data_IF_456827984762
#
_entry.id   IF_456827984762
#
_cell.length_a   1.000
_cell.length_b   1.000
_cell.length_c   1.000
_cell.angle_alpha   90.00
_cell.angle_beta   90.00
_cell.angle_gamma   90.00
#
_symmetry.space_group_name_H-M   'P 1'
#
loop_
_entity.id
_entity.type
_entity.pdbx_description
1 polymer ?
#
# COMPACT_ATOMS: atom_id res chain seq x y z
N UNK A 1 14.16 24.63 27.14
CA UNK A 1 12.62 24.58 27.16
C UNK A 1 12.45 24.14 25.00
N UNK A 2 13.01 22.72 25.13
CA UNK A 2 12.72 22.54 23.57
C UNK A 2 11.38 22.23 23.38
N UNK A 3 11.01 22.68 22.29
CA UNK A 3 9.80 22.22 21.73
C UNK A 3 9.32 21.30 20.75
N UNK A 4 9.25 20.22 21.65
CA UNK A 4 9.29 18.82 20.91
C UNK A 4 8.06 19.01 20.08
N UNK A 5 8.17 19.57 18.84
CA UNK A 5 6.97 19.07 17.45
C UNK A 5 6.88 17.61 17.62
N UNK A 6 5.86 17.28 18.24
CA UNK A 6 5.39 15.54 18.26
C UNK A 6 4.19 15.93 17.20
N UNK A 7 4.97 15.72 16.05
CA UNK A 7 3.87 15.58 15.13
C UNK A 7 2.91 14.01 15.17
N UNK A 8 2.00 14.61 16.00
CA UNK A 8 1.28 12.88 16.58
C UNK A 8 0.66 12.36 14.93
N UNK A 9 1.07 10.84 15.16
CA UNK A 9 0.63 9.84 14.16
C UNK A 9 -0.56 10.51 13.34
N UNK A 10 -1.56 11.12 14.35
CA UNK A 10 -2.90 11.59 13.74
C UNK A 10 -3.29 12.59 12.54
N UNK A 11 -2.29 13.73 12.87
CA UNK A 11 -1.72 14.32 11.71
C UNK A 11 -1.27 13.97 10.52
N UNK A 12 -0.38 13.10 10.43
CA UNK A 12 -0.14 12.29 9.08
C UNK A 12 -1.28 11.54 8.37
N UNK A 13 -2.38 10.95 9.16
CA UNK A 13 -3.65 10.18 8.94
C UNK A 13 -4.76 11.46 8.86
N UNK A 14 -4.60 12.11 8.83
CA UNK A 14 -5.57 13.20 8.31
C UNK A 14 -5.31 14.15 7.42
N UNK A 15 -4.40 14.48 7.31
CA UNK A 15 -3.75 14.68 5.80
C UNK A 15 -3.95 13.52 4.58
N UNK A 16 -3.50 12.35 4.75
CA UNK A 16 -4.15 11.45 4.09
C UNK A 16 -5.48 10.83 3.13
N UNK A 17 -6.35 11.52 4.45
CA UNK A 17 -7.68 11.39 4.54
C UNK A 17 -8.11 12.55 3.61
N UNK A 18 -7.59 13.57 4.20
CA UNK A 18 -7.87 15.47 3.16
C UNK A 18 -8.02 15.42 1.91
N UNK A 19 -6.61 15.05 1.13
CA UNK A 19 -6.05 14.71 -0.42
C UNK A 19 -7.09 13.71 -1.08
N UNK A 20 -7.12 12.23 -0.38
CA UNK A 20 -8.17 11.46 -1.37
C UNK A 20 -9.84 11.98 -1.34
N UNK A 21 -10.27 11.99 -0.12
CA UNK A 21 -11.48 12.17 -0.11
C UNK A 21 -12.12 13.80 -0.73
N UNK A 22 -11.48 14.35 -1.40
CA UNK A 22 -11.97 15.56 -2.34
C UNK A 22 -12.28 15.21 -3.66
N UNK A 23 -11.19 13.96 -4.26
CA UNK A 23 -11.52 13.10 -5.64
C UNK A 23 -13.14 12.60 -5.89
N UNK A 24 -13.83 11.98 -4.55
CA UNK A 24 -15.27 11.47 -5.31
C UNK A 24 -16.45 12.21 -5.79
N UNK A 25 -16.32 13.27 -4.44
CA UNK A 25 -17.27 14.60 -4.85
C UNK A 25 -17.17 15.16 -6.58
N UNK A 26 -16.12 14.69 -6.69
CA UNK A 26 -16.16 15.01 -8.82
C UNK A 26 -16.07 14.09 -9.65
N UNK A 27 -15.80 13.14 -9.28
CA UNK A 27 -15.63 11.91 -9.83
C UNK A 27 -17.03 11.66 -10.85
N UNK A 28 -16.98 12.11 -12.17
CA UNK A 28 -18.30 12.03 -13.37
C UNK A 28 -18.11 11.14 -14.37
N UNK A 29 -16.72 10.78 -14.47
CA UNK A 29 -16.77 9.87 -15.70
C UNK A 29 -15.23 8.36 -15.34
N UNK A 30 -14.83 7.57 -15.90
CA UNK A 30 -14.43 6.67 -16.47
C UNK A 30 -12.86 7.47 -15.70
N UNK A 31 -12.49 8.67 -16.68
CA UNK A 31 -11.23 9.28 -16.46
C UNK A 31 -10.91 9.84 -14.94
N UNK A 32 -11.97 10.30 -13.80
CA UNK A 32 -11.97 10.80 -12.88
C UNK A 32 -11.79 9.61 -11.98
N UNK A 33 -12.12 8.73 -12.02
CA UNK A 33 -12.24 7.27 -11.25
C UNK A 33 -10.17 7.21 -11.49
N UNK A 34 -10.00 7.31 -13.06
CA UNK A 34 -8.55 6.67 -12.96
C UNK A 34 -7.55 7.85 -12.31
N UNK A 35 -7.86 9.07 -12.14
CA UNK A 35 -7.28 10.05 -12.15
C UNK A 35 -6.99 10.25 -10.12
N UNK A 36 -8.13 10.02 -9.67
CA UNK A 36 -8.50 9.73 -8.68
C UNK A 36 -7.65 8.39 -7.83
N UNK A 37 -7.49 7.02 -8.23
CA UNK A 37 -6.85 6.42 -8.64
C UNK A 37 -5.46 6.24 -8.04
N UNK A 38 -4.75 7.03 -9.41
CA UNK A 38 -3.08 7.64 -9.35
C UNK A 38 -3.23 8.31 -8.09
N UNK A 39 -4.00 9.61 -7.43
CA UNK A 39 -4.13 10.52 -6.57
C UNK A 39 -3.42 9.92 -5.63
N UNK A 40 -4.75 8.69 -4.85
CA UNK A 40 -5.18 8.36 -3.50
C UNK A 40 -3.50 7.45 -3.80
N UNK A 41 -3.18 6.82 -4.63
CA UNK A 41 -2.08 6.20 -4.89
C UNK A 41 -0.22 6.56 -4.47
N UNK A 42 -0.18 8.20 -5.03
CA UNK A 42 0.62 8.81 -4.93
C UNK A 42 0.81 9.07 -3.55
N UNK A 43 -0.45 9.60 -2.86
CA UNK A 43 -0.68 9.77 -1.39
C UNK A 43 -0.07 9.49 -0.75
N UNK A 44 -0.42 8.04 -1.30
CA UNK A 44 -0.22 6.91 -0.10
C UNK A 44 1.75 6.30 -0.08
N UNK A 45 2.09 6.95 -1.34
CA UNK A 45 3.55 6.91 -1.50
C UNK A 45 4.53 7.67 -0.97
N UNK A 46 4.48 8.74 -1.21
CA UNK A 46 4.65 9.88 -1.13
C UNK A 46 4.55 9.76 0.61
N UNK A 47 3.25 9.32 1.34
CA UNK A 47 3.56 9.36 2.65
C UNK A 47 4.40 8.38 3.93
N UNK A 48 4.07 6.98 2.80
CA UNK A 48 4.66 5.59 3.33
C UNK A 48 6.24 6.46 3.10
N UNK A 49 6.97 7.39 2.46
CA UNK A 49 8.21 7.90 2.37
C UNK A 49 8.70 9.18 3.53
N UNK A 50 7.54 9.69 3.22
CA UNK A 50 8.12 10.91 4.24
C UNK A 50 7.88 11.11 5.24
N UNK A 51 7.28 10.24 5.63
CA UNK A 51 6.76 10.10 7.50
C UNK A 51 8.11 9.10 8.15
N UNK A 52 8.52 8.09 7.25
CA UNK A 52 9.95 7.86 8.47
C UNK A 52 10.90 9.26 8.14
N UNK A 53 11.01 9.59 6.55
CA UNK A 53 12.42 10.06 6.59
C UNK A 53 11.63 11.75 7.41
N UNK A 54 10.56 12.10 7.35
CA UNK A 54 10.91 13.40 8.83
C UNK A 54 10.92 13.01 10.01
N UNK A 55 10.67 11.76 10.45
CA UNK A 55 11.47 10.85 11.65
C UNK A 55 12.61 10.48 11.37
N UNK A 56 13.55 10.87 10.75
CA UNK A 56 14.87 10.33 10.36
C UNK A 56 15.16 9.03 10.33
N UNK A 57 13.91 8.50 9.92
CA UNK A 57 14.22 6.68 10.16
C UNK A 57 14.76 6.52 8.71
N UNK A 58 15.62 6.27 7.80
CA UNK A 58 16.20 6.33 6.70
C UNK A 58 15.70 4.66 6.34
N UNK A 59 15.95 4.09 7.78
CA UNK A 59 15.77 2.63 7.56
C UNK A 59 13.83 2.04 7.33
N UNK A 60 13.61 3.22 8.02
CA UNK A 60 11.57 2.63 7.52
C UNK A 60 11.77 3.17 6.13
N UNK A 61 12.26 4.44 5.22
CA UNK A 61 12.13 4.70 3.94
C UNK A 61 12.70 3.09 2.74
N UNK A 62 13.26 3.03 3.09
CA UNK A 62 14.15 2.10 2.36
C UNK A 62 13.05 0.64 2.36
N UNK A 63 12.90 0.43 4.05
CA UNK A 63 11.94 -0.54 3.95
C UNK A 63 10.59 0.02 3.01
N UNK A 64 9.61 0.75 3.42
CA UNK A 64 9.09 1.27 2.68
C UNK A 64 8.83 1.38 0.99
N UNK A 65 10.23 1.96 0.44
CA UNK A 65 10.30 1.57 -0.80
C UNK A 65 10.63 0.51 -1.75
N UNK A 66 11.50 -0.36 -0.48
CA UNK A 66 11.70 -1.68 -1.09
C UNK A 66 10.34 -2.51 -1.08
N UNK A 67 9.39 -2.47 -0.23
CA UNK A 67 7.85 -2.88 -0.33
C UNK A 67 7.12 -2.34 -1.42
N UNK A 68 7.06 -0.94 -1.53
CA UNK A 68 6.71 -0.93 -2.80
C UNK A 68 6.85 -1.12 -4.35
N UNK A 69 8.15 -1.04 -4.36
CA UNK A 69 9.19 -1.60 -5.62
C UNK A 69 8.96 -3.28 -5.86
N UNK A 70 9.17 -3.76 -4.83
CA UNK A 70 8.70 -5.30 -4.71
C UNK A 70 7.15 -5.90 -5.34
N UNK A 71 6.64 -4.66 -5.15
CA UNK A 71 4.93 -5.11 -5.08
C UNK A 71 4.72 -4.73 -6.77
N UNK A 72 5.14 -3.86 -6.84
CA UNK A 72 5.57 -2.96 -8.37
C UNK A 72 6.28 -4.30 -9.29
N UNK A 73 7.25 -4.32 -8.98
CA UNK A 73 7.87 -5.57 -9.81
C UNK A 73 7.11 -6.91 -10.36
N UNK A 74 6.77 -7.36 -8.79
CA UNK A 74 5.55 -8.41 -9.08
C UNK A 74 4.26 -8.45 -9.74
N UNK A 75 4.16 -7.49 -9.53
CA UNK A 75 2.55 -7.09 -10.22
C UNK A 75 2.92 -6.98 -12.17
N UNK A 76 3.82 -6.15 -12.32
CA UNK A 76 4.52 -6.22 -13.77
C UNK A 76 4.87 -7.90 -14.02
N UNK A 77 5.70 -8.29 -13.27
CA UNK A 77 5.65 -9.64 -13.74
C UNK A 77 4.77 -10.35 -14.06
N UNK A 78 3.69 -10.45 -12.98
CA UNK A 78 2.17 -11.55 -13.70
C UNK A 78 1.41 -10.88 -14.56
N UNK A 79 1.50 -9.07 -15.07
CA UNK A 79 0.71 -8.94 -16.27
C UNK A 79 1.33 -9.38 -17.09
N UNK A 80 2.70 -9.66 -17.63
CA UNK A 80 3.59 -10.40 -18.54
C UNK A 80 3.31 -11.75 -18.77
N UNK A 81 2.70 -12.51 -17.34
CA UNK A 81 2.81 -14.00 -17.43
C UNK A 81 1.59 -14.34 -17.69
N UNK A 82 0.34 -13.48 -17.24
CA UNK A 82 -0.94 -13.52 -17.64
C UNK A 82 -1.83 -12.02 -17.95
N UNK A 83 -1.88 -12.18 -19.50
CA UNK A 83 -2.25 -11.37 -20.29
C UNK A 83 -3.76 -11.16 -20.42
N UNK A 84 -4.46 -10.34 -19.66
CA UNK A 84 -5.79 -10.25 -19.36
C UNK A 84 -6.59 -9.15 -20.41
N UNK A 85 -7.81 -9.33 -20.98
CA UNK A 85 -8.28 -7.50 -21.50
C UNK A 85 -8.93 -7.26 -20.06
N UNK A 86 -8.81 -6.08 -20.12
CA UNK A 86 -9.64 -5.08 -19.28
C UNK A 86 -10.61 -5.21 -19.37
N UNK A 87 -11.60 -4.07 -18.89
CA UNK A 87 -12.92 -3.85 -19.01
C UNK A 87 -13.39 -3.13 -20.29
N UNK A 88 -12.39 -2.00 -20.50
CA UNK A 88 -12.68 -1.04 -21.20
C UNK A 88 -12.05 -1.61 -22.44
N UNK A 89 -11.55 -2.56 -22.65
CA UNK A 89 -10.58 -3.07 -24.06
C UNK A 89 -9.38 -2.49 -24.63
N UNK A 90 -9.15 -1.41 -23.62
CA UNK A 90 -7.78 -0.49 -23.85
C UNK A 90 -6.58 -1.89 -24.04
N UNK A 91 -6.14 -2.49 -23.33
CA UNK A 91 -4.95 -3.39 -23.38
C UNK A 91 -5.73 -4.56 -22.82
N UNK A 92 -4.31 -5.80 -23.02
CA UNK A 92 -4.51 -6.70 -22.28
C UNK A 92 -3.21 -7.14 -20.79
N UNK A 93 -3.45 -5.89 -20.63
CA UNK A 93 -2.25 -6.17 -18.83
C UNK A 93 -3.63 -5.81 -17.66
N UNK A 94 -4.67 -6.25 -17.54
CA UNK A 94 -5.49 -6.19 -16.95
C UNK A 94 -4.72 -6.79 -15.49
N UNK A 95 -5.20 -8.01 -15.12
CA UNK A 95 -4.44 -8.69 -13.98
C UNK A 95 -2.79 -9.09 -13.57
N UNK A 96 -2.31 -8.58 -12.83
CA UNK A 96 -3.21 -8.02 -11.12
C UNK A 96 -3.14 -6.38 -11.24
N UNK A 97 -4.11 -5.77 -10.46
CA UNK A 97 -3.83 -4.23 -10.72
C UNK A 97 -2.81 -3.63 -9.60
N UNK A 98 -1.60 -2.94 -10.81
CA UNK A 98 -0.55 -2.35 -10.32
C UNK A 98 -0.99 -1.09 -9.12
N UNK A 99 -1.88 -0.05 -9.31
CA UNK A 99 -2.12 0.69 -8.88
C UNK A 99 -2.21 0.26 -7.22
N UNK A 100 -3.27 -1.07 -7.07
CA UNK A 100 -3.81 -1.72 -5.89
C UNK A 100 -2.31 -2.31 -5.63
N UNK A 101 -1.26 -2.68 -6.02
CA UNK A 101 -0.60 -3.29 -5.37
C UNK A 101 0.58 -2.66 -4.78
N UNK A 102 0.74 -1.19 -5.21
CA UNK A 102 1.61 -0.34 -4.69
C UNK A 102 0.84 0.89 -3.67
N UNK A 103 -0.25 0.69 -3.59
CA UNK A 103 -1.47 1.29 -2.80
C UNK A 103 -1.05 0.45 -1.44
N UNK A 104 -1.60 -0.65 -1.83
CA UNK A 104 -1.20 -1.76 -0.67
C UNK A 104 0.07 -1.41 0.03
N UNK A 105 1.00 -1.81 -0.51
CA UNK A 105 2.97 -2.07 -0.23
C UNK A 105 2.94 -0.95 0.67
N UNK A 106 2.36 0.46 0.06
CA UNK A 106 2.74 1.72 1.18
C UNK A 106 1.80 1.37 2.34
N UNK A 107 0.47 1.45 2.25
CA UNK A 107 -0.38 0.95 3.64
C UNK A 107 0.09 0.12 4.41
N UNK A 108 0.70 -1.04 3.68
CA UNK A 108 1.43 -2.40 4.61
C UNK A 108 2.38 -1.77 5.76
N UNK A 109 3.15 -1.61 4.28
CA UNK A 109 4.52 -0.61 5.39
C UNK A 109 4.09 0.42 6.35
N UNK A 110 3.40 0.87 6.00
CA UNK A 110 2.79 2.33 7.01
C UNK A 110 2.31 1.66 8.24
N UNK A 111 1.37 0.70 8.35
CA UNK A 111 0.91 0.09 9.37
C UNK A 111 1.78 -0.78 10.35
N UNK A 112 2.80 -1.32 9.56
CA UNK A 112 3.97 -2.26 10.11
C UNK A 112 5.07 -1.19 10.94
N UNK A 113 5.16 -0.61 10.74
CA UNK A 113 6.04 0.82 11.12
C UNK A 113 5.44 1.86 12.15
N UNK A 114 4.32 1.96 12.22
CA UNK A 114 3.37 2.89 13.31
C UNK A 114 2.21 2.54 13.59
N UNK A 115 2.12 1.15 13.19
CA UNK A 115 0.49 0.23 13.67
C UNK A 115 -0.68 1.33 13.07
N UNK A 116 -1.57 0.32 13.88
CA UNK A 116 -2.70 0.58 13.32
C UNK A 116 -3.66 1.86 12.96
N UNK A 117 -3.18 3.28 14.17
CA UNK A 117 -3.79 4.54 14.07
C UNK A 117 -3.22 4.68 12.68
N UNK A 118 -1.78 4.62 12.25
CA UNK A 118 -1.61 5.30 10.51
C UNK A 118 -2.23 4.13 9.59
N UNK A 119 -1.98 2.67 10.00
CA UNK A 119 -2.11 1.75 9.19
C UNK A 119 -3.77 1.67 8.82
N UNK A 120 -4.72 1.61 9.65
CA UNK A 120 -6.47 1.57 9.07
C UNK A 120 -6.60 2.89 7.76
N UNK A 121 -6.28 4.13 8.39
CA UNK A 121 -6.39 4.85 7.28
C UNK A 121 -5.46 4.56 6.25
N UNK A 122 -4.80 4.47 6.56
CA UNK A 122 -3.97 4.07 4.83
C UNK A 122 -4.50 2.87 4.19
N UNK A 123 -5.34 2.05 4.59
CA UNK A 123 -6.09 1.02 3.99
C UNK A 123 -7.00 1.24 4.00
N UNK A 124 -7.72 1.98 4.45
CA UNK A 124 -9.01 2.89 3.64
C UNK A 124 -8.30 3.28 2.89
N UNK A 125 -7.49 4.43 2.53
CA UNK A 125 -7.08 5.01 1.16
C UNK A 125 -6.72 3.65 0.00
N UNK A 126 -6.31 2.82 0.24
CA UNK A 126 -5.38 1.89 -0.60
C UNK A 126 -7.01 1.03 -1.16
N UNK A 127 -7.92 0.62 -0.13
CA UNK A 127 -9.05 0.40 -0.48
C UNK A 127 -9.86 0.90 -1.65
N UNK A 128 -9.69 2.62 -1.09
CA UNK A 128 -10.67 3.28 -2.21
C UNK A 128 -9.66 3.44 -3.69
N UNK A 129 -8.47 3.66 -3.83
CA UNK A 129 -7.41 3.39 -4.65
C UNK A 129 -7.82 2.15 -5.80
N UNK A 130 -8.12 1.19 -5.18
CA UNK A 130 -8.50 0.00 -5.41
C UNK A 130 -10.07 -0.39 -6.30
N UNK A 131 -10.73 0.39 -5.48
CA UNK A 131 -12.71 0.80 -5.73
C UNK A 131 -12.76 1.99 -7.00
N UNK A 132 -11.62 2.58 -6.74
CA UNK A 132 -11.65 3.58 -8.37
C UNK A 132 -11.02 3.01 -9.69
N UNK A 133 -10.08 1.85 -9.51
CA UNK A 133 -10.06 1.33 -10.57
C UNK A 133 -10.69 0.52 -11.26
N UNK A 134 -11.78 0.32 -10.13
CA UNK A 134 -12.70 -0.88 -11.47
C UNK A 134 -14.31 0.06 -11.82
N UNK A 135 -14.21 1.29 -10.74
CA UNK A 135 -15.15 2.46 -11.62
C UNK A 135 -14.80 2.73 -12.29
N UNK A 136 -13.47 3.57 -12.60
CA UNK A 136 -12.43 3.55 -13.90
C UNK A 136 -12.63 2.68 -15.19
N UNK A 137 -13.12 1.51 -15.21
CA UNK A 137 -13.22 0.40 -15.80
C UNK A 137 -12.19 -0.39 -16.48
N UNK A 138 -11.23 -0.29 -15.34
CA UNK A 138 -9.56 -0.23 -15.61
C UNK A 138 -9.14 -1.98 -15.58
N UNK A 139 -9.69 -2.58 -14.37
CA UNK A 139 -9.50 -3.61 -13.72
C UNK A 139 -10.88 -4.60 -13.29
N UNK A 140 -10.91 -5.48 -13.31
CA UNK A 140 -11.77 -5.96 -12.72
C UNK A 140 -11.71 -6.22 -11.12
N UNK A 141 -12.82 -6.71 -10.55
CA UNK A 141 -12.89 -6.59 -8.84
C UNK A 141 -11.35 -7.64 -8.05
N UNK A 142 -11.43 -8.54 -8.95
CA UNK A 142 -10.62 -9.74 -8.92
C UNK A 142 -9.06 -9.28 -9.09
N UNK A 143 -8.98 -8.50 -10.06
CA UNK A 143 -7.52 -7.72 -10.22
C UNK A 143 -7.07 -6.86 -9.44
N UNK A 144 -8.21 -6.11 -8.44
CA UNK A 144 -7.84 -5.74 -7.44
C UNK A 144 -7.36 -6.29 -5.99
N UNK A 145 -8.00 -7.35 -6.18
CA UNK A 145 -8.39 -8.27 -4.71
C UNK A 145 -6.56 -9.08 -4.92
N UNK A 146 -6.29 -9.50 -6.13
CA UNK A 146 -5.10 -10.23 -6.19
C UNK A 146 -4.35 -8.93 -6.25
N UNK A 147 -3.86 -7.77 -6.48
CA UNK A 147 -3.25 -6.42 -6.07
C UNK A 147 -3.04 -6.70 -4.76
N UNK A 148 -4.10 -6.16 -3.83
CA UNK A 148 -4.22 -6.06 -2.61
C UNK A 148 -3.14 -7.31 -1.54
N UNK A 149 -3.24 -8.26 -2.21
CA UNK A 149 -2.69 -9.68 -1.78
C UNK A 149 -1.16 -9.34 -1.88
N UNK A 150 -0.56 -8.77 -2.90
CA UNK A 150 0.46 -8.81 -3.38
C UNK A 150 0.99 -8.00 -2.70
N UNK A 151 0.63 -6.88 -2.67
CA UNK A 151 0.93 -5.36 -1.81
C UNK A 151 1.07 -5.60 -0.15
N UNK A 152 0.18 -6.26 0.39
CA UNK A 152 -0.02 -6.79 1.72
C UNK A 152 1.06 -7.45 2.09
N UNK A 153 1.41 -8.58 1.12
CA UNK A 153 2.50 -9.38 1.32
C UNK A 153 4.01 -8.85 1.12
N UNK A 154 4.23 -7.71 0.63
CA UNK A 154 5.59 -7.30 0.02
C UNK A 154 5.91 -6.45 1.59
N UNK A 155 4.84 -6.02 1.65
CA UNK A 155 4.74 -4.50 2.94
C UNK A 155 5.50 -5.37 4.17
N UNK A 156 4.60 -6.66 4.60
CA UNK A 156 4.46 -7.50 5.36
C UNK A 156 6.18 -8.34 5.49
N UNK A 157 6.28 -8.94 4.53
CA UNK A 157 7.81 -8.98 4.23
C UNK A 157 9.09 -8.44 4.72
N UNK A 158 8.96 -7.00 3.87
CA UNK A 158 9.94 -6.28 4.05
C UNK A 158 9.73 -5.27 5.25
N UNK A 159 8.77 -5.23 5.58
CA UNK A 159 8.58 -3.85 6.10
C UNK A 159 8.84 -4.74 7.67
N UNK A 160 9.57 -3.98 8.70
CA UNK A 160 9.53 -4.69 10.10
C UNK A 160 9.14 -3.39 10.95
N UNK A 161 8.66 -3.86 11.93
CA UNK A 161 8.55 -2.66 13.30
C UNK A 161 9.66 -2.13 13.53
N UNK A 162 9.49 -0.41 13.69
CA UNK A 162 10.32 0.57 14.63
C UNK A 162 11.10 0.61 16.01
N UNK A 163 10.38 -0.28 16.76
CA UNK A 163 10.41 -1.03 17.95
C UNK A 163 10.45 -2.15 17.99
N UNK A 164 11.59 -2.98 17.54
CA UNK A 164 10.77 -4.50 17.95
C UNK A 164 11.72 -5.23 19.02
N UNK A 165 10.38 -4.99 20.37
CA UNK A 165 10.59 -6.08 20.83
C UNK A 165 9.91 -7.50 20.65
N UNK A 166 9.71 -7.48 19.41
CA UNK A 166 8.89 -8.28 19.09
C UNK A 166 8.91 -8.76 17.66
N UNK A 167 9.76 -9.80 16.77
CA UNK A 167 9.73 -10.42 15.56
C UNK A 167 8.98 -11.43 15.33
N UNK A 168 8.25 -11.25 14.16
CA UNK A 168 7.03 -12.45 13.53
C UNK A 168 7.59 -12.80 12.43
N UNK A 169 7.72 -14.39 12.17
CA UNK A 169 8.31 -15.19 10.67
C UNK A 169 7.76 -15.62 10.59
N UNK A 170 6.64 -15.47 9.54
CA UNK A 170 6.30 -16.90 9.08
C UNK A 170 7.28 -17.34 8.21
N UNK A 171 7.36 -19.24 8.14
CA UNK A 171 8.18 -19.99 7.53
C UNK A 171 6.94 -21.25 6.78
N UNK A 172 7.21 -21.65 5.93
CA UNK A 172 6.86 -23.29 5.60
C UNK A 172 7.81 -23.99 5.14
N UNK A 173 7.66 -24.87 4.96
CA UNK A 173 8.73 -26.14 4.21
C UNK A 173 7.19 -26.98 3.50
N UNK A 174 7.72 -28.30 2.78
CA UNK A 174 7.21 -29.32 1.94
C UNK A 174 5.87 -30.23 3.01
N UNK A 175 6.04 -29.96 4.36
CA UNK A 175 5.64 -30.75 5.31
C UNK A 175 5.27 -29.73 6.18
N UNK A 176 4.70 -28.48 6.48
CA UNK A 176 4.21 -28.09 6.90
C UNK A 176 4.34 -26.00 6.95
N UNK A 177 3.66 -25.33 7.70
CA UNK A 177 3.81 -24.05 8.12
C UNK A 177 3.72 -23.81 9.35
N UNK A 178 4.46 -22.36 10.02
CA UNK A 178 4.36 -21.93 10.97
C UNK A 178 5.22 -20.55 11.12
N UNK A 179 4.74 -20.12 12.21
CA UNK A 179 5.07 -18.52 12.75
C UNK A 179 6.23 -18.45 14.00
N UNK A 180 7.26 -18.23 13.66
CA UNK A 180 8.18 -17.48 15.11
C UNK A 180 7.75 -16.38 15.33
N UNK A 181 7.86 -16.54 16.41
CA UNK A 181 8.05 -15.21 17.34
C UNK A 181 8.90 -14.51 18.21
N UNK A 182 9.85 -14.36 18.03
CA UNK A 182 11.10 -13.69 18.62
C UNK A 182 11.15 -12.26 19.53
N UNK A 183 11.35 -12.19 20.94
CA UNK A 183 10.85 -11.19 21.83
C UNK A 183 12.51 -10.65 22.24
N UNK A 184 12.26 -9.64 22.21
CA UNK A 184 13.84 -8.85 23.00
C UNK A 184 13.39 -7.86 24.10
N UNK A 185 13.44 -8.75 25.20
CA UNK A 185 13.58 -8.06 27.22
C UNK A 185 14.05 -7.00 27.12
#
# INVERSE_FOLDING_TARGET
MGFHMRLTPIAAALCLAGASLSTPAAARNEKAWDDASTVSRDALVVVALGLPAIKGDWAGDLQAGGSILAAGLASYGLKEAFPEWRPDHSDRKSFPSGHTSVAFAAAASLQNRYGWQVGIPAQIVAAFTGFSRVQARKHHWYDVVAGAAIGETAGFLITSKRNASVRVLPWGDTKGAGVTLGMRF
#
